data_IF_526104813332
#
_entry.id   IF_526104813332
#
_cell.length_a   1.000
_cell.length_b   1.000
_cell.length_c   1.000
_cell.angle_alpha   90.00
_cell.angle_beta   90.00
_cell.angle_gamma   90.00
#
_symmetry.space_group_name_H-M   'P 1'
#
loop_
_entity.id
_entity.type
_entity.pdbx_description
1 polymer ?
#
# COMPACT_ATOMS: atom_id res chain seq x y z
N UNK A 1 -16.61 9.28 3.69
CA UNK A 1 -15.14 9.38 2.88
C UNK A 1 -14.52 8.59 3.27
N UNK A 2 -13.91 7.36 2.26
CA UNK A 2 -13.21 6.07 2.78
C UNK A 2 -11.75 6.26 3.18
N UNK A 3 -11.07 7.07 2.87
CA UNK A 3 -9.57 7.37 3.04
C UNK A 3 -8.80 6.79 2.12
N UNK A 4 -9.44 5.80 1.33
CA UNK A 4 -7.76 5.70 0.42
C UNK A 4 -7.52 6.67 -1.11
N UNK A 5 -6.47 6.67 -1.18
CA UNK A 5 -6.03 7.12 -2.83
C UNK A 5 -6.53 6.64 -3.83
N UNK A 6 -7.10 7.65 -4.55
CA UNK A 6 -7.23 6.94 -5.96
C UNK A 6 -6.27 7.13 -6.83
N UNK A 7 -6.39 5.53 -7.83
CA UNK A 7 -5.35 6.01 -8.62
C UNK A 7 -5.79 6.35 -10.29
N UNK A 8 -6.99 7.13 -10.15
CA UNK A 8 -7.77 8.04 -11.07
C UNK A 8 -7.60 9.12 -11.17
N UNK A 9 -6.55 9.51 -12.03
CA UNK A 9 -6.23 11.08 -12.35
C UNK A 9 -7.39 12.13 -12.24
N UNK A 10 -8.63 11.31 -13.49
CA UNK A 10 -9.78 12.42 -13.60
C UNK A 10 -10.60 12.71 -12.06
N UNK A 11 -10.45 11.13 -11.69
CA UNK A 11 -11.08 11.44 -9.87
C UNK A 11 -10.19 12.49 -8.97
N UNK A 12 -8.90 12.20 -9.16
CA UNK A 12 -7.71 13.28 -8.43
C UNK A 12 -8.55 14.64 -8.53
N UNK A 13 -8.64 15.31 -9.63
CA UNK A 13 -8.87 16.61 -9.92
C UNK A 13 -10.00 17.12 -9.57
N UNK A 14 -11.42 16.40 -9.15
CA UNK A 14 -12.31 16.22 -8.13
C UNK A 14 -12.27 16.54 -6.72
N UNK A 15 -11.21 16.12 -6.39
CA UNK A 15 -11.05 15.99 -5.00
C UNK A 15 -10.34 17.38 -4.23
N UNK A 16 -10.84 17.44 -3.18
CA UNK A 16 -10.29 18.56 -2.33
C UNK A 16 -8.78 19.02 -2.26
N UNK A 17 -8.19 20.25 -2.47
CA UNK A 17 -6.78 20.10 -2.74
C UNK A 17 -6.07 19.60 -1.11
N UNK A 18 -6.47 20.09 -0.55
CA UNK A 18 -6.17 19.42 1.38
C UNK A 18 -5.93 17.65 1.23
N UNK A 19 -7.04 17.03 0.22
CA UNK A 19 -6.55 15.67 0.56
C UNK A 19 -5.66 15.44 -0.48
N UNK A 20 -5.02 16.13 -1.58
CA UNK A 20 -4.47 15.53 -2.72
C UNK A 20 -2.93 15.84 -2.24
N UNK A 21 -2.95 17.06 -1.48
CA UNK A 21 -1.48 17.67 -0.75
C UNK A 21 -1.02 16.94 0.52
N UNK A 22 -1.67 15.54 0.96
CA UNK A 22 -1.44 14.82 1.54
C UNK A 22 -0.41 13.76 1.41
N UNK A 23 1.27 13.56 1.62
CA UNK A 23 1.78 12.81 1.26
C UNK A 23 1.86 11.39 1.73
N UNK A 24 1.03 11.43 2.78
CA UNK A 24 0.58 10.01 3.83
C UNK A 24 -0.48 9.40 2.51
N UNK A 25 -1.09 9.84 1.57
CA UNK A 25 -1.78 9.56 0.75
C UNK A 25 -1.05 9.21 -0.75
N UNK A 26 -0.79 10.91 -1.18
CA UNK A 26 -0.20 11.13 -1.72
C UNK A 26 1.35 11.41 -2.22
N UNK A 27 2.46 10.66 -1.91
CA UNK A 27 3.27 10.62 -1.84
C UNK A 27 3.71 10.98 -2.98
N UNK A 28 5.41 11.58 -2.89
CA UNK A 28 6.17 12.12 -3.79
C UNK A 28 7.02 10.92 -4.16
N UNK A 29 7.23 10.95 -5.65
CA UNK A 29 8.10 9.50 -6.62
C UNK A 29 9.01 9.08 -5.69
N UNK A 30 9.64 10.39 -4.82
CA UNK A 30 11.28 10.56 -4.06
C UNK A 30 11.27 9.85 -2.76
N UNK A 31 9.91 9.53 -2.15
CA UNK A 31 9.33 9.19 -1.09
C UNK A 31 8.94 7.46 -1.41
N UNK A 32 8.72 7.43 -2.73
CA UNK A 32 8.18 5.55 -2.73
C UNK A 32 9.76 4.74 -3.03
N UNK A 33 11.33 5.93 -3.16
CA UNK A 33 12.58 5.07 -3.32
C UNK A 33 12.80 3.89 -3.09
N UNK A 34 12.29 3.58 -1.28
CA UNK A 34 12.20 2.89 -0.32
C UNK A 34 10.90 1.55 -0.19
N UNK A 35 10.13 2.03 -1.28
CA UNK A 35 8.70 1.10 -1.60
C UNK A 35 9.07 -0.39 -1.90
N UNK A 36 8.54 -1.34 -1.80
CA UNK A 36 8.43 -2.14 -2.75
C UNK A 36 7.52 -2.99 -2.90
N UNK A 37 6.80 -3.43 -4.07
CA UNK A 37 5.62 -3.94 -4.70
C UNK A 37 5.95 -5.48 -4.27
N UNK A 38 4.88 -5.81 -2.99
CA UNK A 38 5.22 -7.13 -3.00
C UNK A 38 4.61 -8.04 -4.51
N UNK A 39 6.07 -8.85 -4.85
CA UNK A 39 5.54 -10.04 -5.72
C UNK A 39 5.35 -11.37 -5.50
N UNK A 40 4.82 -12.24 -6.26
CA UNK A 40 4.31 -13.17 -5.40
C UNK A 40 5.31 -14.09 -5.88
N UNK A 41 5.60 -14.93 -4.37
CA UNK A 41 6.90 -15.67 -4.41
C UNK A 41 6.69 -17.17 -4.42
N UNK A 42 5.86 -17.74 -5.26
CA UNK A 42 5.48 -18.95 -5.24
C UNK A 42 4.62 -19.68 -4.21
N UNK A 43 3.86 -20.82 -4.33
CA UNK A 43 3.11 -21.07 -3.51
C UNK A 43 4.19 -21.63 -2.09
N UNK A 44 5.10 -22.54 -2.49
CA UNK A 44 5.80 -23.06 -1.46
C UNK A 44 6.54 -21.52 -0.46
N UNK A 45 6.70 -20.65 -1.06
CA UNK A 45 7.04 -19.61 -0.12
C UNK A 45 5.51 -18.83 0.78
N UNK A 46 4.61 -18.84 -0.15
CA UNK A 46 3.51 -18.40 1.00
C UNK A 46 3.08 -18.93 2.08
N UNK A 47 3.27 -20.71 1.40
CA UNK A 47 2.99 -21.55 2.84
C UNK A 47 4.25 -21.26 3.91
N UNK A 48 5.44 -21.15 3.96
CA UNK A 48 6.03 -20.81 5.23
C UNK A 48 5.52 -19.52 5.67
N UNK A 49 5.96 -18.29 5.18
CA UNK A 49 4.76 -17.19 5.62
C UNK A 49 3.64 -17.16 6.29
N UNK A 50 2.64 -18.06 6.19
CA UNK A 50 1.84 -18.10 6.64
C UNK A 50 2.26 -19.06 8.14
N UNK A 51 2.68 -20.01 7.88
CA UNK A 51 2.89 -20.70 9.07
C UNK A 51 4.05 -19.73 10.06
N UNK A 52 4.82 -18.85 9.75
CA UNK A 52 5.03 -18.15 11.10
C UNK A 52 4.60 -17.12 11.19
N UNK A 53 3.29 -16.85 10.38
CA UNK A 53 2.68 -15.63 10.84
C UNK A 53 1.59 -16.31 11.49
N UNK A 54 1.13 -17.22 11.43
CA UNK A 54 0.32 -18.58 12.49
C UNK A 54 1.30 -18.63 13.64
N UNK A 55 2.25 -18.78 13.77
CA UNK A 55 2.57 -18.76 15.04
C UNK A 55 3.35 -17.34 16.05
N UNK A 56 3.17 -16.46 14.93
CA UNK A 56 3.21 -15.18 15.75
C UNK A 56 2.22 -14.41 16.31
N UNK A 57 0.73 -15.23 16.20
CA UNK A 57 -0.52 -14.34 16.10
C UNK A 57 -0.84 -15.48 17.14
N UNK A 58 -0.06 -16.72 17.81
CA UNK A 58 -0.40 -17.29 18.57
C UNK A 58 -0.10 -16.99 19.97
N UNK A 59 1.10 -16.69 19.75
CA UNK A 59 2.06 -16.17 21.13
C UNK A 59 1.27 -15.14 21.63
#
# INVERSE_FOLDING_TARGET
YIGYATPNVETMKLLDPEIITNSSAYPDMSELANCEIFEYPGDEINRIYNRIWTEVKAG
#
